data_IF_593409743013
#
_entry.id   IF_593409743013
#
_cell.length_a   1.000
_cell.length_b   1.000
_cell.length_c   1.000
_cell.angle_alpha   90.00
_cell.angle_beta   90.00
_cell.angle_gamma   90.00
#
_symmetry.space_group_name_H-M   'P 1'
#
loop_
_entity.id
_entity.type
_entity.pdbx_description
1 polymer ?
#
# COMPACT_ATOMS: atom_id res chain seq x y z
N UNK A 1 15.70 21.09 26.04
CA UNK A 1 15.74 19.71 26.01
C UNK A 1 16.24 19.23 24.50
N UNK A 2 16.91 18.02 24.59
CA UNK A 2 17.46 17.66 23.49
C UNK A 2 16.45 17.10 22.67
N UNK A 3 16.77 17.30 21.30
CA UNK A 3 15.90 16.72 20.12
C UNK A 3 16.58 15.60 19.49
N UNK A 4 15.72 14.24 19.82
CA UNK A 4 15.55 13.55 18.91
C UNK A 4 15.79 13.42 17.28
N UNK A 5 17.18 13.05 16.83
CA UNK A 5 16.88 13.06 15.21
C UNK A 5 17.13 11.82 14.67
N UNK A 6 15.98 11.25 13.64
CA UNK A 6 16.23 9.70 13.06
C UNK A 6 15.95 9.95 11.56
N UNK A 7 16.12 9.05 10.72
CA UNK A 7 15.98 8.38 9.82
C UNK A 7 14.76 7.18 9.72
N UNK A 8 13.67 7.04 8.95
CA UNK A 8 13.04 5.90 8.69
C UNK A 8 12.45 5.94 6.92
N UNK A 9 12.24 5.01 6.88
CA UNK A 9 11.08 4.51 5.76
C UNK A 9 9.89 5.67 6.00
N UNK A 10 9.49 5.81 4.70
CA UNK A 10 8.32 6.96 4.22
C UNK A 10 6.80 6.32 5.08
N UNK A 11 6.31 7.00 6.43
CA UNK A 11 5.55 6.39 7.29
C UNK A 11 3.94 6.75 6.51
N UNK A 12 3.29 5.64 5.79
CA UNK A 12 1.71 6.60 5.78
C UNK A 12 0.88 6.19 7.07
N UNK A 13 0.22 7.57 7.75
CA UNK A 13 -0.52 7.37 8.11
C UNK A 13 -1.92 7.27 8.03
N UNK A 14 -2.81 5.80 8.43
CA UNK A 14 -3.88 5.59 7.86
C UNK A 14 -5.43 5.19 8.76
N UNK A 15 -6.36 5.50 8.14
CA UNK A 15 -7.76 5.39 9.53
C UNK A 15 -8.09 4.47 8.86
N UNK A 16 -9.27 3.85 8.97
CA UNK A 16 -10.20 2.83 8.47
C UNK A 16 -11.43 3.45 9.42
N UNK A 17 -12.57 3.22 8.94
CA UNK A 17 -13.82 3.89 9.58
C UNK A 17 -14.57 2.83 9.56
N UNK A 18 -15.68 2.67 10.45
CA UNK A 18 -16.28 1.70 10.91
C UNK A 18 -17.90 2.18 11.21
N UNK A 19 -18.94 1.70 10.85
CA UNK A 19 -20.05 1.92 11.08
C UNK A 19 -20.97 1.54 12.33
N UNK A 20 -19.91 2.18 13.42
CA UNK A 20 -19.58 1.77 14.50
C UNK A 20 -19.40 3.12 15.46
N UNK A 21 -19.90 3.44 16.27
CA UNK A 21 -19.40 4.15 16.96
C UNK A 21 -18.68 4.12 18.77
N UNK A 22 -18.92 2.66 18.57
CA UNK A 22 -18.21 1.55 19.85
C UNK A 22 -16.86 1.46 19.91
N UNK A 23 -15.66 1.95 19.96
CA UNK A 23 -14.26 2.47 19.91
C UNK A 23 -13.72 0.64 20.32
N UNK A 24 -14.66 -0.03 20.86
CA UNK A 24 -14.14 -1.39 21.44
C UNK A 24 -13.47 -2.39 20.37
N UNK A 25 -14.92 -2.06 19.23
CA UNK A 25 -14.48 -2.86 17.92
C UNK A 25 -12.96 -2.64 16.95
N UNK A 26 -13.32 -0.97 17.25
CA UNK A 26 -11.82 -0.94 16.28
C UNK A 26 -10.84 -0.98 16.91
N UNK A 27 -10.61 -1.55 18.45
CA UNK A 27 -9.51 -1.39 19.11
C UNK A 27 -9.67 -3.24 18.82
N UNK A 28 -10.27 -4.22 19.15
CA UNK A 28 -10.15 -5.49 18.91
C UNK A 28 -9.49 -5.63 17.26
N UNK A 29 -10.17 -5.24 16.01
CA UNK A 29 -9.78 -5.28 14.78
C UNK A 29 -8.37 -4.57 14.83
N UNK A 30 -7.82 -3.46 15.68
CA UNK A 30 -6.56 -3.07 15.56
C UNK A 30 -4.95 -3.68 16.45
N UNK A 31 -5.75 -4.49 17.23
CA UNK A 31 -4.73 -5.35 17.56
C UNK A 31 -4.72 -6.95 17.23
N UNK A 32 -5.71 -7.23 16.33
CA UNK A 32 -5.11 -8.55 15.17
C UNK A 32 -4.21 -8.25 14.23
N UNK A 33 -4.43 -7.26 14.26
CA UNK A 33 -3.35 -6.51 12.69
C UNK A 33 -2.27 -5.99 12.89
N UNK A 34 -2.36 -5.51 14.07
CA UNK A 34 -0.93 -4.61 14.59
C UNK A 34 0.04 -5.06 15.02
N UNK A 35 1.61 -5.05 14.41
CA UNK A 35 2.77 -5.66 14.84
C UNK A 35 2.51 -6.47 16.01
N UNK A 36 2.40 -5.54 17.04
CA UNK A 36 2.85 -5.80 18.19
C UNK A 36 2.12 -6.75 18.86
N UNK A 37 0.70 -7.23 17.94
CA UNK A 37 -1.03 -8.08 18.42
C UNK A 37 -0.95 -7.31 19.53
N UNK A 38 -1.73 -8.78 20.69
CA UNK A 38 -2.63 -8.66 21.46
C UNK A 38 -1.96 -9.83 22.60
N UNK A 39 -2.49 -9.32 23.99
CA UNK A 39 -2.36 -10.05 24.93
C UNK A 39 -2.78 -11.50 24.94
N UNK A 40 -1.79 -12.70 24.95
CA UNK A 40 -2.96 -14.15 24.92
C UNK A 40 -3.23 -13.87 26.25
N UNK A 41 -4.70 -14.92 26.08
CA UNK A 41 -5.44 -15.21 27.41
C UNK A 41 -5.76 -16.54 27.03
N UNK A 42 -6.15 -16.98 28.71
CA UNK A 42 -6.59 -18.54 28.99
C UNK A 42 -8.20 -18.71 28.12
N UNK A 43 -9.15 -17.72 28.12
CA UNK A 43 -10.44 -17.78 28.06
C UNK A 43 -10.83 -18.08 26.44
N UNK A 44 -12.11 -18.10 26.42
CA UNK A 44 -12.35 -18.38 24.90
C UNK A 44 -12.68 -17.14 24.07
N UNK A 45 -12.65 -17.23 22.50
CA UNK A 45 -12.69 -15.91 22.26
C UNK A 45 -13.94 -15.91 21.87
N UNK A 46 -14.66 -14.53 22.42
CA UNK A 46 -15.99 -13.87 21.96
C UNK A 46 -16.20 -13.65 20.60
N UNK A 47 -16.78 -13.70 19.99
CA UNK A 47 -16.34 -12.94 18.14
C UNK A 47 -16.32 -11.63 18.20
N UNK A 48 -16.61 -10.74 19.68
CA UNK A 48 -16.15 -9.23 19.84
C UNK A 48 -14.89 -9.13 20.42
N UNK A 49 -14.77 -9.68 21.51
CA UNK A 49 -13.88 -9.39 22.82
C UNK A 49 -12.95 -10.73 22.85
N UNK A 50 -11.89 -10.72 23.57
CA UNK A 50 -11.52 -11.78 24.03
C UNK A 50 -11.74 -11.84 25.84
N UNK A 51 -11.85 -12.57 26.21
CA UNK A 51 -12.57 -13.33 27.39
C UNK A 51 -11.27 -14.14 27.84
N UNK A 52 -11.06 -14.43 29.47
CA UNK A 52 -10.03 -15.05 29.98
C UNK A 52 -9.06 -13.97 30.62
N UNK A 53 -8.28 -15.19 31.19
CA UNK A 53 -7.46 -14.12 32.42
C UNK A 53 -6.26 -14.09 31.60
N UNK A 54 -5.53 -12.83 31.24
CA UNK A 54 -4.27 -12.74 30.67
C UNK A 54 -3.35 -13.95 31.07
N UNK A 55 -2.35 -14.39 30.19
CA UNK A 55 -1.12 -15.21 30.44
C UNK A 55 -0.05 -15.11 30.54
N UNK A 56 0.90 -15.12 31.48
CA UNK A 56 1.87 -14.24 31.63
C UNK A 56 3.39 -15.50 31.66
N UNK A 57 4.55 -14.69 31.26
CA UNK A 57 5.60 -15.58 31.66
C UNK A 57 5.85 -15.90 33.28
N UNK A 58 5.92 -17.01 33.53
CA UNK A 58 6.46 -17.55 35.23
C UNK A 58 7.91 -18.28 34.85
N UNK A 59 8.85 -18.51 35.98
CA UNK A 59 9.74 -19.06 36.32
C UNK A 59 9.50 -20.28 35.77
N UNK A 60 10.19 -20.87 34.57
CA UNK A 60 10.27 -21.99 33.82
C UNK A 60 9.28 -22.58 32.92
N UNK A 61 8.66 -21.34 32.86
CA UNK A 61 7.15 -21.53 32.11
C UNK A 61 7.22 -20.24 31.30
N UNK A 62 7.63 -20.70 29.83
CA UNK A 62 7.59 -19.87 28.44
C UNK A 62 6.30 -20.48 27.45
N UNK A 63 4.75 -19.78 27.50
CA UNK A 63 3.97 -20.20 26.64
C UNK A 63 3.77 -19.28 25.78
N UNK A 64 3.74 -20.12 24.32
CA UNK A 64 3.84 -19.49 23.05
C UNK A 64 2.49 -18.31 22.98
N UNK A 65 2.39 -17.78 22.17
CA UNK A 65 1.57 -16.68 21.93
C UNK A 65 0.26 -17.08 21.23
N UNK A 66 0.62 -17.80 20.28
CA UNK A 66 0.45 -18.46 19.03
C UNK A 66 -0.60 -19.92 19.18
N UNK A 67 -0.60 -20.30 20.01
CA UNK A 67 -0.44 -21.90 20.49
C UNK A 67 0.02 -22.14 21.85
N UNK A 68 -1.02 -23.32 22.36
CA UNK A 68 -0.65 -23.83 23.44
C UNK A 68 0.61 -24.79 24.06
N UNK A 69 1.47 -24.15 23.43
CA UNK A 69 2.72 -24.89 23.63
C UNK A 69 3.44 -23.99 24.62
N UNK A 70 3.84 -24.35 25.40
CA UNK A 70 4.74 -23.85 26.76
C UNK A 70 6.26 -24.56 26.83
N UNK A 71 6.86 -24.16 26.77
CA UNK A 71 8.48 -24.45 26.91
C UNK A 71 9.17 -24.06 28.27
N UNK A 72 10.04 -25.04 28.95
CA UNK A 72 10.60 -24.95 29.69
C UNK A 72 11.16 -23.99 29.87
N UNK A 73 12.47 -23.32 28.63
CA UNK A 73 13.12 -22.29 28.61
C UNK A 73 12.88 -21.16 27.65
N UNK A 74 13.31 -19.97 27.68
CA UNK A 74 12.84 -19.05 26.36
C UNK A 74 13.76 -19.57 25.17
N UNK A 75 14.66 -20.35 24.95
CA UNK A 75 15.66 -20.94 23.92
C UNK A 75 15.08 -22.00 23.16
N UNK A 76 14.42 -22.98 24.05
CA UNK A 76 13.09 -23.82 23.75
C UNK A 76 11.95 -23.14 23.32
N UNK A 77 11.51 -22.56 23.41
CA UNK A 77 10.75 -21.35 23.02
C UNK A 77 10.77 -20.69 21.65
N UNK A 78 11.92 -20.08 21.52
CA UNK A 78 12.73 -19.22 20.49
C UNK A 78 12.94 -20.85 19.36
N UNK A 79 13.46 -21.87 20.03
CA UNK A 79 13.31 -23.09 18.57
C UNK A 79 12.00 -23.48 18.02
N UNK A 80 10.93 -23.59 18.92
CA UNK A 80 9.74 -23.60 18.72
C UNK A 80 9.04 -22.81 17.56
N UNK A 81 9.46 -21.56 17.77
CA UNK A 81 8.55 -20.58 17.29
C UNK A 81 9.48 -20.31 15.92
N UNK A 82 10.62 -20.55 15.90
CA UNK A 82 11.03 -20.47 14.10
C UNK A 82 11.00 -21.77 13.21
N UNK A 83 10.80 -22.87 14.20
CA UNK A 83 10.60 -24.45 13.49
C UNK A 83 9.05 -24.19 12.86
N UNK A 84 8.12 -23.31 13.69
CA UNK A 84 6.64 -23.14 13.30
C UNK A 84 6.03 -21.97 12.82
N UNK A 85 6.49 -21.04 12.80
CA UNK A 85 6.24 -19.94 12.42
C UNK A 85 7.17 -19.36 11.27
N UNK A 86 8.78 -19.73 11.06
CA UNK A 86 9.62 -19.32 10.35
C UNK A 86 10.43 -17.88 10.77
N UNK A 87 10.34 -17.63 12.06
CA UNK A 87 10.98 -16.50 12.37
C UNK A 87 11.76 -15.99 13.48
N UNK A 88 12.19 -15.30 13.76
CA UNK A 88 12.79 -15.06 14.98
C UNK A 88 12.91 -14.51 16.63
N UNK A 89 12.35 -15.32 17.54
CA UNK A 89 11.60 -14.41 18.27
C UNK A 89 12.01 -13.82 19.04
N UNK A 90 13.33 -13.62 19.15
CA UNK A 90 14.31 -12.47 19.81
C UNK A 90 14.35 -11.16 19.23
N UNK A 91 14.10 -11.05 17.69
CA UNK A 91 13.95 -10.05 17.35
C UNK A 91 12.82 -9.61 17.35
N UNK A 92 11.42 -10.39 16.79
CA UNK A 92 10.12 -10.24 17.04
C UNK A 92 10.04 -9.78 18.70
N UNK A 93 10.61 -9.98 19.88
CA UNK A 93 10.16 -9.56 20.83
C UNK A 93 10.58 -7.92 20.95
N UNK A 94 11.64 -8.08 20.36
CA UNK A 94 12.61 -6.72 20.92
C UNK A 94 11.41 -5.79 19.75
N UNK A 95 11.30 -6.04 18.57
CA UNK A 95 10.37 -5.24 17.91
C UNK A 95 9.28 -4.67 18.43
N UNK A 96 8.66 -5.86 19.49
CA UNK A 96 7.80 -5.07 20.09
C UNK A 96 7.86 -4.37 21.46
N UNK A 97 8.90 -4.35 22.21
CA UNK A 97 9.92 -3.48 23.26
C UNK A 97 9.55 -4.25 24.03
N UNK A 98 9.75 -5.78 24.32
CA UNK A 98 9.85 -6.80 25.18
C UNK A 98 11.16 -6.60 25.26
N UNK A 99 12.13 -6.94 26.48
CA UNK A 99 13.35 -7.72 26.78
C UNK A 99 13.18 -8.95 26.79
N UNK A 100 14.23 -10.22 26.00
CA UNK A 100 13.57 -11.27 26.40
C UNK A 100 14.67 -11.74 27.06
N UNK A 101 15.53 -10.80 27.81
CA UNK A 101 15.91 -11.77 29.23
C UNK A 101 15.33 -10.86 30.51
N UNK A 102 14.48 -10.68 30.26
CA UNK A 102 13.50 -9.93 31.20
C UNK A 102 11.54 -10.09 31.21
N UNK A 103 11.55 -11.94 31.11
CA UNK A 103 10.33 -12.34 30.37
C UNK A 103 9.30 -12.39 31.86
N UNK A 104 9.96 -12.72 32.77
CA UNK A 104 8.99 -12.85 33.89
C UNK A 104 8.03 -12.30 34.57
N UNK A 105 6.88 -12.46 34.39
CA UNK A 105 5.55 -11.70 35.07
C UNK A 105 5.15 -10.96 34.04
N UNK A 106 5.86 -10.47 32.83
CA UNK A 106 5.32 -10.24 31.78
C UNK A 106 4.25 -10.92 30.62
N UNK A 107 3.22 -10.01 30.13
CA UNK A 107 2.57 -10.62 29.47
C UNK A 107 2.88 -11.05 28.29
N UNK A 108 2.35 -12.55 28.08
CA UNK A 108 2.49 -13.30 26.36
C UNK A 108 1.74 -12.60 25.50
N UNK A 109 2.30 -12.19 24.27
CA UNK A 109 1.64 -11.58 23.26
C UNK A 109 1.22 -12.88 22.59
N UNK A 110 0.25 -12.99 21.62
CA UNK A 110 -0.19 -13.52 20.49
C UNK A 110 0.35 -12.33 19.16
N UNK A 111 0.47 -12.95 18.35
CA UNK A 111 1.29 -12.38 17.20
C UNK A 111 0.00 -11.50 16.36
N UNK A 112 0.37 -10.38 15.70
CA UNK A 112 -0.73 -9.93 14.78
C UNK A 112 -0.40 -9.85 13.49
N UNK A 113 -1.34 -9.71 12.62
CA UNK A 113 -1.10 -9.82 11.42
C UNK A 113 -0.31 -9.46 9.98
N UNK A 114 0.15 -8.43 10.89
CA UNK A 114 0.98 -7.81 9.82
C UNK A 114 2.05 -7.31 10.92
N UNK A 115 3.41 -7.01 9.94
CA UNK A 115 4.58 -6.52 10.77
C UNK A 115 4.58 -5.42 10.19
N UNK A 116 5.85 -4.54 10.67
CA UNK A 116 5.97 -2.77 10.61
C UNK A 116 4.24 -2.02 10.19
N UNK A 117 3.14 -2.48 11.11
CA UNK A 117 2.05 -1.75 11.47
C UNK A 117 1.41 -1.67 12.67
N UNK A 118 1.44 -0.50 13.20
CA UNK A 118 1.12 0.20 14.34
C UNK A 118 -0.24 0.94 14.68
N UNK A 119 -1.19 0.17 15.41
CA UNK A 119 -2.58 0.31 15.33
C UNK A 119 -3.39 0.48 16.74
N UNK A 120 -3.99 1.63 16.82
CA UNK A 120 -5.44 1.58 17.73
C UNK A 120 -7.04 2.09 17.28
N UNK A 121 -7.44 1.54 18.13
CA UNK A 121 -9.11 2.11 17.82
C UNK A 121 -9.09 3.16 18.56
N UNK A 122 -9.75 4.38 17.89
CA UNK A 122 -10.49 5.26 18.63
C UNK A 122 -12.19 5.41 18.13
N UNK A 123 -12.43 6.52 18.53
CA UNK A 123 -13.98 7.51 18.06
C UNK A 123 -13.56 9.29 17.73
N UNK A 124 -14.38 9.30 16.47
CA UNK A 124 -13.93 10.95 15.99
C UNK A 124 -15.54 11.50 16.08
N UNK A 125 -15.77 12.16 16.68
CA UNK A 125 -16.81 12.61 16.78
C UNK A 125 -17.82 13.08 15.70
N UNK A 126 -16.58 14.23 14.72
CA UNK A 126 -16.98 14.86 13.36
C UNK A 126 -17.95 13.93 12.88
N UNK A 127 -17.34 12.54 12.74
CA UNK A 127 -17.65 11.85 11.81
C UNK A 127 -18.78 10.62 12.08
N UNK A 128 -18.94 10.64 13.80
CA UNK A 128 -19.97 9.69 14.64
C UNK A 128 -19.18 8.61 14.20
N UNK A 129 -18.21 8.13 13.94
CA UNK A 129 -17.48 6.47 13.56
C UNK A 129 -15.97 6.39 14.72
N UNK A 130 -15.93 4.84 14.96
CA UNK A 130 -14.94 4.26 15.32
C UNK A 130 -14.06 4.26 14.59
N UNK A 131 -12.86 4.98 14.30
CA UNK A 131 -11.67 4.22 13.28
C UNK A 131 -10.88 3.22 14.19
N UNK A 132 -10.40 2.44 12.78
CA UNK A 132 -8.84 2.05 13.59
C UNK A 132 -7.71 2.76 12.99
N UNK A 133 -6.91 3.50 13.74
CA UNK A 133 -5.68 4.58 13.47
C UNK A 133 -4.42 3.84 13.47
N UNK A 134 -4.29 4.05 12.10
CA UNK A 134 -2.90 2.61 12.04
C UNK A 134 -1.63 3.34 11.35
N UNK A 135 -0.26 3.16 11.74
CA UNK A 135 0.38 3.77 10.70
C UNK A 135 0.97 2.68 10.24
N UNK A 136 1.69 2.47 8.86
CA UNK A 136 1.98 1.65 8.33
C UNK A 136 3.70 2.10 8.06
N UNK A 137 4.74 1.42 8.82
CA UNK A 137 6.03 2.18 9.11
C UNK A 137 6.87 1.72 7.84
N UNK A 138 6.24 0.34 6.87
CA UNK A 138 6.84 0.32 5.64
C UNK A 138 5.81 -0.44 4.87
N UNK A 139 5.48 0.65 3.69
CA UNK A 139 4.16 0.57 3.07
C UNK A 139 4.71 -0.54 1.67
N UNK A 140 5.99 -0.72 2.04
CA UNK A 140 6.45 -1.95 0.78
C UNK A 140 6.23 -3.55 1.28
N UNK A 141 6.59 -3.95 2.59
CA UNK A 141 5.88 -5.41 3.45
C UNK A 141 4.50 -5.07 4.09
N UNK A 142 3.98 -4.09 4.17
CA UNK A 142 2.82 -3.92 4.59
C UNK A 142 1.80 -3.10 4.01
N UNK A 143 1.40 -3.16 2.65
CA UNK A 143 0.48 -1.90 1.89
C UNK A 143 -0.74 -1.61 2.07
N UNK A 144 -1.13 -0.39 2.34
CA UNK A 144 -2.43 -0.45 3.06
C UNK A 144 -3.69 -1.09 2.01
N UNK A 145 -3.78 -1.41 1.35
CA UNK A 145 -4.79 -2.73 0.57
C UNK A 145 -5.09 -3.42 1.46
N UNK A 146 -3.93 -4.07 1.71
CA UNK A 146 -3.95 -5.69 2.32
C UNK A 146 -4.34 -5.37 3.47
N UNK A 147 -3.80 -4.23 4.55
CA UNK A 147 -4.69 -3.79 5.83
C UNK A 147 -6.05 -3.60 5.65
N UNK A 148 -6.69 -2.98 4.47
CA UNK A 148 -7.28 -2.69 4.51
C UNK A 148 -8.88 -4.16 4.40
N UNK A 149 -8.58 -4.89 3.14
CA UNK A 149 -9.01 -6.22 2.96
C UNK A 149 -9.22 -7.06 4.63
N UNK A 150 -8.00 -6.99 5.38
CA UNK A 150 -7.66 -7.46 6.46
C UNK A 150 -8.93 -7.27 7.13
N UNK A 151 -8.80 -5.45 7.64
CA UNK A 151 -10.02 -4.59 7.82
C UNK A 151 -11.20 -5.32 7.46
N UNK A 152 -11.47 -5.50 6.57
CA UNK A 152 -13.06 -5.35 6.07
C UNK A 152 -13.56 -6.73 6.46
N UNK A 153 -12.26 -7.87 6.62
CA UNK A 153 -12.70 -9.61 7.10
C UNK A 153 -12.79 -9.31 8.24
N UNK A 154 -12.24 -8.71 9.46
CA UNK A 154 -12.40 -8.97 11.10
C UNK A 154 -13.09 -8.24 10.85
N UNK A 155 -14.14 -6.89 10.34
CA UNK A 155 -15.11 -6.11 10.64
C UNK A 155 -16.21 -7.12 10.19
N UNK A 156 -16.31 -7.76 9.25
CA UNK A 156 -17.19 -8.41 8.71
C UNK A 156 -17.93 -9.89 9.73
N UNK A 157 -16.45 -10.04 9.99
CA UNK A 157 -16.68 -11.25 11.34
C UNK A 157 -16.96 -11.25 12.74
N UNK A 158 -17.46 -9.35 12.47
CA UNK A 158 -18.01 -9.14 13.91
C UNK A 158 -19.32 -8.27 13.71
N UNK A 159 -19.83 -8.62 12.71
CA UNK A 159 -21.19 -7.91 12.35
C UNK A 159 -21.42 -6.69 11.59
N UNK A 160 -19.71 -5.97 11.53
CA UNK A 160 -19.55 -4.35 11.41
C UNK A 160 -19.38 -4.31 9.86
N UNK A 161 -19.08 -3.17 9.39
CA UNK A 161 -19.00 -2.75 7.87
C UNK A 161 -18.05 -1.43 8.10
N UNK A 162 -16.81 -2.22 7.65
CA UNK A 162 -16.19 -1.02 7.23
C UNK A 162 -16.54 0.00 5.74
N UNK A 163 -16.95 1.17 6.45
CA UNK A 163 -17.58 2.45 5.27
C UNK A 163 -16.67 3.12 4.40
N UNK A 164 -15.10 3.18 4.77
CA UNK A 164 -13.97 3.90 4.01
C UNK A 164 -12.57 3.61 4.89
N UNK A 165 -12.28 4.60 4.06
CA UNK A 165 -10.83 4.91 4.64
C UNK A 165 -10.14 6.43 4.30
N UNK A 166 -9.28 6.45 4.98
CA UNK A 166 -8.61 8.11 5.13
C UNK A 166 -6.89 7.80 5.08
N UNK A 167 -6.50 8.27 4.18
CA UNK A 167 -4.70 8.61 4.26
C UNK A 167 -4.88 10.19 5.00
N UNK A 168 -3.83 10.25 5.94
CA UNK A 168 -4.01 11.94 6.72
C UNK A 168 -2.55 11.75 6.31
N UNK A 169 -2.64 13.39 5.64
CA UNK A 169 -1.35 13.82 4.83
C UNK A 169 -1.25 13.32 3.90
N UNK A 170 0.09 12.77 3.06
CA UNK A 170 0.37 12.31 1.78
C UNK A 170 0.72 10.66 1.72
N UNK A 171 0.89 10.21 0.75
CA UNK A 171 0.58 8.97 0.48
C UNK A 171 1.76 8.67 -1.03
N UNK A 172 2.92 7.79 -0.65
CA UNK A 172 3.59 7.65 -2.06
C UNK A 172 2.93 7.07 -3.68
N UNK A 173 3.41 7.48 -4.80
CA UNK A 173 2.78 6.87 -5.72
C UNK A 173 2.99 5.30 -6.07
N UNK A 174 3.88 4.82 -5.19
CA UNK A 174 4.26 3.41 -5.78
C UNK A 174 2.75 2.61 -4.43
N UNK A 175 2.51 3.25 -3.62
CA UNK A 175 1.67 2.44 -2.52
C UNK A 175 -0.01 2.53 -3.19
N UNK A 176 -0.48 3.36 -3.90
CA UNK A 176 -1.54 4.07 -4.95
C UNK A 176 -1.71 2.86 -6.11
N UNK A 177 -0.51 3.05 -6.97
CA UNK A 177 -0.04 2.22 -7.96
C UNK A 177 -0.29 1.10 -7.52
N UNK A 178 0.28 0.09 -6.26
CA UNK A 178 0.61 -1.24 -5.66
C UNK A 178 -1.42 -1.75 -5.39
N UNK A 179 -2.00 -0.47 -5.06
CA UNK A 179 -3.20 -0.87 -4.35
C UNK A 179 -4.29 -0.85 -5.68
N UNK A 180 -4.25 -0.07 -6.70
CA UNK A 180 -4.51 0.24 -7.91
C UNK A 180 -4.71 -1.58 -8.84
N UNK A 181 -3.77 -1.75 -9.03
CA UNK A 181 -3.44 -3.62 -9.76
C UNK A 181 -3.64 -4.11 -8.87
N UNK A 182 -3.46 -3.88 -7.49
CA UNK A 182 -4.46 -5.32 -6.70
C UNK A 182 -5.69 -5.33 -7.10
N UNK A 183 -6.64 -4.30 -7.00
CA UNK A 183 -7.96 -4.25 -7.02
C UNK A 183 -8.22 -4.36 -8.35
N UNK A 184 -7.43 -3.77 -9.94
CA UNK A 184 -8.20 -4.46 -11.37
C UNK A 184 -8.01 -6.13 -11.27
N UNK A 185 -6.95 -6.59 -10.63
CA UNK A 185 -6.55 -7.68 -10.73
C UNK A 185 -7.70 -8.74 -9.89
N UNK A 186 -8.25 -8.28 -8.76
CA UNK A 186 -9.78 -8.55 -7.98
C UNK A 186 -10.53 -8.39 -9.26
N UNK A 187 -10.71 -7.80 -9.50
CA UNK A 187 -12.23 -7.54 -10.85
C UNK A 187 -11.65 -8.19 -12.16
N UNK A 188 -10.40 -8.67 -12.40
CA UNK A 188 -10.32 -9.67 -13.72
C UNK A 188 -10.07 -8.63 -14.66
N UNK A 189 -9.69 -7.29 -14.39
CA UNK A 189 -9.07 -6.00 -15.51
C UNK A 189 -7.99 -5.75 -15.73
N UNK A 190 -7.62 -5.38 -16.58
CA UNK A 190 -5.73 -5.44 -16.99
C UNK A 190 -5.13 -4.00 -16.14
N UNK A 191 -4.31 -4.56 -15.68
CA UNK A 191 -3.46 -3.80 -14.77
C UNK A 191 -2.84 -2.63 -15.07
N UNK A 192 -2.70 -3.52 -16.76
CA UNK A 192 -1.75 -2.14 -17.86
C UNK A 192 -2.26 -0.37 -18.40
N UNK A 193 -3.00 -0.09 -17.40
CA UNK A 193 -4.02 1.35 -17.51
C UNK A 193 -2.98 2.40 -17.20
N UNK A 194 -3.11 3.68 -17.65
CA UNK A 194 -2.46 4.93 -17.42
C UNK A 194 -2.46 4.94 -15.62
N UNK A 195 -1.27 5.67 -15.16
CA UNK A 195 -0.94 5.89 -13.65
C UNK A 195 -1.95 6.71 -13.16
N UNK A 196 -2.77 7.16 -13.74
CA UNK A 196 -3.79 8.13 -12.98
C UNK A 196 -5.06 7.49 -12.70
N UNK A 197 -5.19 5.74 -13.49
CA UNK A 197 -6.18 5.51 -13.70
C UNK A 197 -6.24 4.60 -12.42
N UNK A 198 -4.82 4.08 -12.50
CA UNK A 198 -4.57 3.37 -11.22
C UNK A 198 -4.72 3.76 -9.90
N UNK A 199 -4.44 4.74 -9.71
CA UNK A 199 -4.47 5.89 -8.47
C UNK A 199 -5.90 6.17 -8.47
N UNK A 200 -7.22 6.53 -9.50
CA UNK A 200 -8.23 6.37 -9.52
C UNK A 200 -8.87 4.81 -9.06
N UNK A 201 -8.30 4.22 -9.28
CA UNK A 201 -8.77 2.78 -9.27
C UNK A 201 -8.98 2.47 -7.66
N UNK A 202 -7.42 3.02 -7.02
CA UNK A 202 -7.01 2.52 -5.50
C UNK A 202 -8.11 3.21 -4.71
N UNK A 203 -8.26 4.88 -5.33
CA UNK A 203 -9.11 5.72 -4.37
C UNK A 203 -10.51 5.56 -4.13
N UNK A 204 -10.90 4.95 -5.25
CA UNK A 204 -12.29 4.44 -5.35
C UNK A 204 -12.54 3.06 -4.48
N UNK A 205 -11.73 2.27 -4.83
CA UNK A 205 -11.52 0.69 -3.79
C UNK A 205 -11.40 1.06 -2.40
N UNK A 206 -10.79 1.71 -2.41
CA UNK A 206 -10.44 1.88 -0.45
C UNK A 206 -11.42 3.09 0.10
N UNK A 207 -12.57 3.79 -0.81
CA UNK A 207 -13.46 4.45 -0.22
C UNK A 207 -12.63 5.66 0.58
N UNK A 208 -11.30 6.12 -0.40
CA UNK A 208 -10.65 7.21 0.54
C UNK A 208 -11.32 8.21 0.70
N UNK A 209 -12.42 8.84 -0.23
CA UNK A 209 -13.45 9.97 -0.15
C UNK A 209 -14.67 9.96 0.70
N UNK A 210 -14.75 9.11 1.97
CA UNK A 210 -15.93 8.04 2.61
C UNK A 210 -15.64 9.89 3.86
N UNK A 211 -14.72 10.11 3.92
CA UNK A 211 -14.91 11.41 5.25
C UNK A 211 -14.96 12.70 4.26
N UNK A 212 -13.77 13.26 3.65
CA UNK A 212 -13.12 14.18 2.84
C UNK A 212 -12.74 13.66 1.43
N UNK A 213 -13.04 14.78 0.42
CA UNK A 213 -12.64 14.92 -1.04
C UNK A 213 -11.10 14.31 -0.60
N UNK A 214 -10.95 13.41 -1.70
CA UNK A 214 -9.29 12.89 -2.36
C UNK A 214 -8.73 13.36 -2.96
N UNK A 215 -7.64 14.77 -2.97
CA UNK A 215 -7.44 15.68 -3.93
C UNK A 215 -5.94 14.73 -4.09
N UNK A 216 -5.92 14.05 -6.01
CA UNK A 216 -4.77 13.43 -5.89
C UNK A 216 -3.63 14.02 -6.28
N UNK A 217 -4.05 15.38 -6.66
CA UNK A 217 -2.64 15.98 -6.87
C UNK A 217 -1.62 16.72 -5.40
N UNK A 218 -2.81 16.99 -4.74
CA UNK A 218 -1.84 17.66 -3.47
C UNK A 218 -1.71 16.24 -2.35
N UNK A 219 -2.01 14.71 -2.47
CA UNK A 219 -1.89 13.87 -1.75
C UNK A 219 -1.25 12.60 -2.35
N UNK A 220 -0.70 12.46 -3.44
CA UNK A 220 -0.55 11.61 -4.20
C UNK A 220 1.55 12.35 -4.61
N UNK A 221 2.56 11.76 -4.03
CA UNK A 221 3.62 12.20 -4.01
C UNK A 221 3.89 11.28 -5.16
N UNK A 222 5.10 11.82 -6.41
CA UNK A 222 6.15 11.23 -6.60
C UNK A 222 5.67 10.38 -7.92
N UNK A 223 3.87 11.23 -8.44
CA UNK A 223 2.95 10.79 -9.26
C UNK A 223 4.31 10.81 -10.72
N UNK A 224 4.39 10.18 -11.78
CA UNK A 224 4.79 10.90 -12.93
C UNK A 224 3.80 12.10 -13.53
N UNK A 225 5.25 13.36 -13.64
CA UNK A 225 4.02 14.45 -14.42
C UNK A 225 4.77 14.00 -16.15
N UNK A 226 3.86 14.86 -16.69
CA UNK A 226 4.78 15.33 -17.53
C UNK A 226 4.90 16.91 -18.19
N UNK A 227 6.09 17.07 -17.52
CA UNK A 227 6.62 18.70 -17.49
C UNK A 227 7.02 19.26 -18.68
N UNK A 228 7.46 18.65 -19.70
CA UNK A 228 7.91 19.13 -21.02
C UNK A 228 6.72 20.32 -21.58
N UNK A 229 7.26 21.22 -21.99
CA UNK A 229 6.72 22.22 -23.17
C UNK A 229 5.74 21.70 -24.46
N UNK A 230 6.38 20.63 -25.20
CA UNK A 230 6.06 20.20 -26.39
C UNK A 230 4.71 19.29 -25.79
N UNK A 231 5.23 18.26 -24.51
CA UNK A 231 4.48 16.97 -24.40
C UNK A 231 3.04 17.58 -24.09
N UNK A 232 2.93 18.82 -23.88
CA UNK A 232 1.46 19.46 -23.06
C UNK A 232 0.77 20.28 -23.74
N UNK A 233 1.43 20.60 -25.21
CA UNK A 233 1.06 20.72 -26.16
C UNK A 233 -0.66 20.34 -26.45
N UNK A 234 -1.65 21.06 -27.23
CA UNK A 234 -2.57 20.06 -27.82
C UNK A 234 -2.19 19.78 -29.32
N UNK A 235 -2.39 18.80 -29.34
CA UNK A 235 -2.41 18.00 -31.12
C UNK A 235 -1.96 19.01 -31.85
N UNK A 236 -3.01 19.83 -32.41
CA UNK A 236 -2.99 21.04 -33.56
C UNK A 236 -1.92 21.56 -33.07
N UNK A 237 -1.62 22.15 -32.11
CA UNK A 237 -0.51 23.19 -31.87
C UNK A 237 0.76 22.58 -31.45
N UNK A 238 0.79 21.47 -31.43
CA UNK A 238 2.11 20.48 -31.90
C UNK A 238 2.64 20.34 -33.19
N UNK A 239 1.26 20.40 -34.25
CA UNK A 239 1.83 19.86 -35.22
C UNK A 239 2.31 21.33 -36.05
N UNK A 240 1.70 22.34 -34.82
CA UNK A 240 1.83 24.09 -35.91
C UNK A 240 3.37 23.81 -35.65
N UNK A 241 3.81 23.80 -34.22
CA UNK A 241 5.12 24.15 -33.74
C UNK A 241 6.03 23.19 -34.99
N UNK A 242 5.49 21.94 -34.96
CA UNK A 242 6.77 21.57 -35.89
C UNK A 242 6.96 21.94 -37.45
N UNK A 243 5.87 22.58 -37.77
CA UNK A 243 5.54 22.74 -39.37
C UNK A 243 6.41 24.56 -39.32
N UNK A 244 6.90 25.24 -37.69
CA UNK A 244 7.41 26.45 -38.40
C UNK A 244 9.41 26.23 -39.03
N UNK A 245 9.75 27.40 -39.00
CA UNK A 245 11.09 27.51 -39.76
C UNK A 245 12.32 27.57 -38.61
N UNK A 246 11.79 26.48 -37.63
CA UNK A 246 12.80 26.68 -36.53
C UNK A 246 13.34 25.25 -36.60
N UNK A 247 15.06 24.57 -35.90
CA UNK A 247 15.65 23.83 -36.11
C UNK A 247 14.69 22.58 -35.37
N UNK A 248 13.99 22.83 -34.53
CA UNK A 248 13.28 22.07 -33.46
C UNK A 248 11.87 22.40 -33.27
N UNK A 249 11.00 21.64 -32.35
CA UNK A 249 11.45 20.20 -32.42
C UNK A 249 11.52 19.54 -33.47
N UNK A 250 12.29 18.12 -33.91
CA UNK A 250 12.80 17.72 -35.38
C UNK A 250 12.40 16.52 -35.25
N UNK A 251 12.98 15.76 -36.12
CA UNK A 251 12.71 14.36 -36.03
C UNK A 251 12.59 13.23 -34.73
N UNK A 252 13.22 13.64 -33.72
CA UNK A 252 13.49 12.68 -32.99
C UNK A 252 12.13 13.05 -32.25
N UNK A 253 11.43 14.31 -31.59
CA UNK A 253 10.77 14.49 -31.15
C UNK A 253 9.28 13.88 -31.97
N UNK A 254 9.83 13.96 -33.06
CA UNK A 254 8.30 13.12 -34.17
C UNK A 254 8.40 11.80 -33.76
N UNK A 255 9.60 11.04 -33.62
CA UNK A 255 9.68 9.82 -33.91
C UNK A 255 9.27 8.95 -32.08
N UNK A 256 9.32 10.02 -31.22
CA UNK A 256 9.22 9.65 -29.53
C UNK A 256 7.83 9.71 -29.51
N UNK A 257 7.05 10.63 -30.12
CA UNK A 257 5.81 10.98 -30.42
C UNK A 257 4.42 9.39 -30.75
N UNK A 258 5.12 9.28 -32.03
CA UNK A 258 4.76 7.90 -32.75
C UNK A 258 5.45 6.80 -32.23
N UNK A 259 6.14 6.60 -31.72
CA UNK A 259 6.35 5.37 -30.74
C UNK A 259 5.85 5.24 -29.58
N UNK A 260 5.18 6.51 -29.03
CA UNK A 260 4.44 6.81 -27.77
C UNK A 260 3.18 6.18 -27.92
N UNK A 261 2.38 6.49 -29.33
CA UNK A 261 1.14 6.39 -29.70
C UNK A 261 1.01 5.16 -30.42
N UNK A 262 2.33 4.58 -30.71
CA UNK A 262 2.44 3.04 -30.79
C UNK A 262 2.01 2.26 -29.80
N UNK A 263 2.75 2.13 -29.04
CA UNK A 263 2.95 1.95 -27.25
C UNK A 263 1.55 1.52 -26.95
N UNK A 264 0.96 2.79 -26.49
CA UNK A 264 -0.47 3.26 -26.35
C UNK A 264 -1.46 2.50 -27.08
N UNK A 265 -1.21 2.12 -27.74
CA UNK A 265 -2.48 1.03 -29.10
C UNK A 265 -2.19 -0.03 -28.66
N UNK A 266 -0.57 -0.81 -28.74
CA UNK A 266 -0.27 -1.63 -27.49
C UNK A 266 -1.19 -2.38 -26.54
N UNK A 267 -0.90 -1.42 -25.78
CA UNK A 267 -1.65 -1.57 -24.35
C UNK A 267 -2.93 -1.69 -24.41
N UNK A 268 -4.11 -0.62 -25.26
CA UNK A 268 -4.94 -0.73 -26.04
C UNK A 268 -5.79 -1.82 -26.11
N UNK A 269 -4.88 -2.64 -26.91
CA UNK A 269 -5.51 -3.94 -27.67
C UNK A 269 -5.29 -4.94 -26.55
N UNK A 270 -4.13 -5.15 -26.00
CA UNK A 270 -4.53 -5.78 -24.37
C UNK A 270 -5.79 -5.52 -23.22
N UNK A 271 -5.74 -4.44 -23.06
CA UNK A 271 -6.87 -3.94 -22.32
C UNK A 271 -8.37 -4.47 -22.79
N UNK A 272 -8.24 -4.38 -23.87
CA UNK A 272 -9.68 -4.83 -24.86
C UNK A 272 -9.83 -6.19 -24.99
N UNK A 273 -8.49 -7.14 -24.39
CA UNK A 273 -8.83 -8.38 -24.44
C UNK A 273 -8.72 -9.47 -23.15
N UNK A 274 -8.27 -8.46 -22.06
CA UNK A 274 -8.48 -9.52 -20.72
C UNK A 274 -9.72 -9.31 -20.38
N UNK A 275 -10.10 -10.20 -20.21
CA UNK A 275 -11.78 -10.64 -19.65
C UNK A 275 -12.55 -10.98 -20.43
N UNK A 276 -11.71 -11.24 -21.95
CA UNK A 276 -12.34 -12.41 -22.98
C UNK A 276 -11.90 -13.48 -22.82
N UNK A 277 -13.02 -14.64 -22.71
CA UNK A 277 -12.40 -15.78 -22.30
C UNK A 277 -11.60 -16.59 -22.84
N UNK A 278 -11.58 -16.60 -23.85
CA UNK A 278 -10.38 -17.30 -24.75
C UNK A 278 -8.95 -16.72 -24.53
N UNK A 279 -9.05 -15.06 -23.59
CA UNK A 279 -7.61 -15.11 -23.44
C UNK A 279 -7.09 -15.01 -21.51
N UNK A 280 -8.21 -15.90 -21.01
CA UNK A 280 -8.04 -16.19 -19.54
C UNK A 280 -6.87 -16.35 -18.94
N UNK A 281 -6.57 -17.34 -19.86
CA UNK A 281 -5.39 -18.32 -19.28
C UNK A 281 -3.88 -17.76 -19.61
N UNK A 282 -4.28 -16.32 -20.42
CA UNK A 282 -2.73 -15.68 -20.73
C UNK A 282 -3.03 -14.68 -19.71
N UNK A 283 -4.03 -14.00 -18.71
CA UNK A 283 -3.99 -12.92 -18.03
C UNK A 283 -2.78 -12.26 -17.48
N UNK A 284 -1.81 -12.72 -16.79
CA UNK A 284 -1.04 -12.60 -16.47
C UNK A 284 0.20 -11.82 -16.99
N UNK A 285 0.18 -12.90 -18.43
CA UNK A 285 1.59 -12.17 -19.32
C UNK A 285 0.79 -11.42 -20.07
N UNK A 286 -0.58 -11.18 -20.39
CA UNK A 286 -1.34 -9.35 -21.04
C UNK A 286 -1.26 -8.57 -19.81
N UNK A 287 -1.42 -8.54 -18.85
CA UNK A 287 -1.22 -7.49 -17.73
C UNK A 287 0.47 -7.07 -17.69
N UNK A 288 1.24 -8.13 -17.78
CA UNK A 288 2.32 -7.50 -17.54
C UNK A 288 3.23 -6.80 -19.03
N UNK A 289 2.50 -7.37 -20.42
CA UNK A 289 2.53 -6.71 -21.68
C UNK A 289 2.28 -5.40 -21.70
N UNK A 290 0.88 -5.17 -20.99
CA UNK A 290 0.36 -4.02 -20.91
C UNK A 290 1.17 -2.89 -19.76
N UNK A 291 1.75 -3.49 -18.97
CA UNK A 291 1.91 -2.82 -17.90
C UNK A 291 3.30 -2.18 -18.40
N UNK A 292 4.48 -2.89 -19.31
CA UNK A 292 5.28 -2.41 -20.20
C UNK A 292 5.28 -1.80 -21.27
N UNK A 293 4.33 -1.67 -21.91
CA UNK A 293 3.55 -0.74 -22.54
C UNK A 293 3.17 0.32 -22.36
N UNK A 294 2.98 0.71 -20.99
CA UNK A 294 2.39 1.65 -20.64
C UNK A 294 3.48 2.40 -19.94
N UNK A 295 5.01 1.36 -19.30
CA UNK A 295 6.36 2.42 -19.14
C UNK A 295 7.01 2.87 -19.98
N UNK A 296 7.07 2.23 -21.71
CA UNK A 296 7.40 2.55 -22.77
C UNK A 296 6.93 3.87 -23.26
N UNK A 297 5.36 4.08 -22.97
CA UNK A 297 4.48 5.27 -23.78
C UNK A 297 5.14 6.18 -22.94
N UNK A 298 5.11 5.97 -21.68
CA UNK A 298 5.35 7.22 -20.94
C UNK A 298 7.00 8.21 -20.68
N UNK A 299 7.81 6.89 -21.00
CA UNK A 299 9.57 7.39 -21.22
C UNK A 299 9.08 7.77 -22.85
N UNK A 300 8.63 7.51 -23.97
CA UNK A 300 8.69 8.14 -25.06
C UNK A 300 7.74 9.46 -25.04
N UNK A 301 6.80 9.45 -23.98
CA UNK A 301 6.51 11.15 -24.20
C UNK A 301 7.50 11.83 -23.44
N UNK A 302 8.28 11.49 -22.47
CA UNK A 302 9.08 12.52 -21.74
C UNK A 302 10.29 12.85 -22.67
N UNK A 303 10.68 11.68 -23.81
CA UNK A 303 11.31 11.58 -24.65
C UNK A 303 11.30 12.98 -25.92
N UNK A 304 10.07 12.89 -26.17
CA UNK A 304 9.49 14.26 -26.84
C UNK A 304 9.82 15.59 -26.81
N UNK A 305 10.12 16.13 -25.44
CA UNK A 305 11.12 17.12 -24.93
C UNK A 305 13.01 17.22 -24.28
N UNK A 306 12.90 16.02 -24.58
CA UNK A 306 14.14 15.52 -24.04
C UNK A 306 15.24 15.69 -25.71
N UNK A 307 14.72 15.44 -26.45
CA UNK A 307 15.24 15.43 -27.62
C UNK A 307 15.43 16.60 -28.61
N UNK A 308 14.63 17.77 -28.22
CA UNK A 308 14.74 18.76 -28.30
C UNK A 308 15.67 19.65 -27.62
N UNK A 309 15.63 19.37 -26.17
CA UNK A 309 16.87 20.11 -25.61
C UNK A 309 18.05 19.78 -25.56
N UNK A 310 18.39 18.61 -26.06
CA UNK A 310 19.55 17.77 -26.00
C UNK A 310 20.11 18.80 -27.30
N UNK A 311 19.37 18.64 -28.73
CA UNK A 311 19.46 19.20 -29.62
C UNK A 311 20.03 20.47 -29.33
N UNK A 312 18.82 21.46 -28.35
CA UNK A 312 19.47 22.83 -28.25
C UNK A 312 20.87 23.01 -27.64
N UNK A 313 21.28 21.86 -26.26
CA UNK A 313 21.96 22.51 -26.03
C UNK A 313 23.56 22.21 -26.69
N UNK A 314 23.36 21.01 -27.83
CA UNK A 314 24.59 20.53 -29.30
C UNK A 314 24.62 22.02 -29.82
N UNK A 315 24.16 23.17 -30.01
CA UNK A 315 24.46 24.48 -30.77
C UNK A 315 24.96 25.42 -30.10
N UNK A 316 25.09 25.61 -28.55
CA UNK A 316 25.83 25.94 -27.26
C UNK A 316 27.29 25.97 -27.51
N UNK A 317 27.40 24.50 -27.73
CA UNK A 317 28.99 24.42 -28.58
C UNK A 317 29.65 24.13 -29.79
N UNK A 318 28.60 25.15 -30.29
CA UNK A 318 29.07 25.32 -31.70
C UNK A 318 29.54 26.76 -31.86
#
# INVERSE_FOLDING_TARGET
GATAVGAREFLIAYNINLNTTDRRYANEIAYEMRERGRWKRSGNIDPFYYKGDVVYFGEGSFPDGNSDFVAGSFEELARYYRENYGADLYERYRSIGLDPDNLAGRPVYKDGMFTHLKGIGWVVDDYQCAQISLNLTNFRITPPHEVLEAARELATARGIVVTGAEVVGVVPFDAMQQAGRFYLQRMQKSTGVPAGDLVTTAVQAMGLTDVAAFDIAKKVIGMPTIDGPLAKLKVSDFVDEVSRDTPAPGGGSIAALAGALGSALASMVVNLSVGKGEFDERYDELCALAERAQGVKDELVRSIDEDTEAFNLSLIHI
#
